data_IF_849642858034
#
_entry.id   IF_849642858034
#
_cell.length_a   1.000
_cell.length_b   1.000
_cell.length_c   1.000
_cell.angle_alpha   90.00
_cell.angle_beta   90.00
_cell.angle_gamma   90.00
#
_symmetry.space_group_name_H-M   'P 1'
#
loop_
_entity.id
_entity.type
_entity.pdbx_description
1 polymer ?
#
# COMPACT_ATOMS: atom_id res chain seq x y z
N UNK A 1 14.26 -15.40 2.20
CA UNK A 1 12.53 -15.56 2.71
C UNK A 1 13.09 -14.11 4.20
N UNK A 2 12.11 -13.17 4.30
CA UNK A 2 12.61 -12.04 5.15
C UNK A 2 12.48 -12.80 6.97
N UNK A 3 12.19 -11.84 7.49
CA UNK A 3 12.37 -11.96 9.30
C UNK A 3 11.40 -12.63 9.49
N UNK A 4 10.49 -12.49 8.70
CA UNK A 4 8.95 -12.93 9.18
C UNK A 4 8.14 -14.31 8.50
N UNK A 5 9.03 -14.68 7.40
CA UNK A 5 8.83 -15.70 6.41
C UNK A 5 8.16 -15.22 5.00
N UNK A 6 7.71 -13.82 5.15
CA UNK A 6 7.31 -13.30 3.65
C UNK A 6 7.99 -12.67 3.11
N UNK A 7 7.41 -12.64 1.56
CA UNK A 7 8.23 -12.20 0.45
C UNK A 7 7.88 -10.91 0.48
N UNK A 8 9.30 -10.36 0.59
CA UNK A 8 9.41 -8.59 0.49
C UNK A 8 9.92 -7.82 -0.51
N UNK A 9 9.55 -6.57 -1.57
CA UNK A 9 9.99 -5.73 -2.26
C UNK A 9 11.16 -5.02 -1.26
N UNK A 10 12.35 -4.99 -1.25
CA UNK A 10 13.33 -3.75 -1.16
C UNK A 10 13.80 -3.03 -1.80
N UNK A 11 14.07 -1.72 -1.65
CA UNK A 11 15.15 -1.23 -2.37
C UNK A 11 15.20 -0.01 -1.73
N UNK A 12 15.65 1.13 -2.67
CA UNK A 12 15.97 2.15 -2.84
C UNK A 12 15.57 3.31 -3.33
N UNK A 13 14.99 4.46 -3.46
CA UNK A 13 14.45 5.62 -3.73
C UNK A 13 15.73 6.29 -4.97
N UNK A 14 15.71 6.13 -5.89
CA UNK A 14 16.71 7.03 -6.58
C UNK A 14 16.79 8.25 -6.53
N UNK A 15 15.88 9.24 -6.41
CA UNK A 15 16.17 10.48 -6.29
C UNK A 15 16.05 11.03 -4.71
N UNK A 16 15.82 10.09 -3.84
CA UNK A 16 15.46 10.54 -2.18
C UNK A 16 16.68 9.70 -1.61
N UNK A 17 17.22 8.54 -2.41
CA UNK A 17 18.10 7.74 -1.37
C UNK A 17 17.19 6.97 -0.25
N UNK A 18 16.30 7.33 -0.04
CA UNK A 18 14.87 6.16 0.97
C UNK A 18 14.91 5.52 0.83
N UNK A 19 15.20 4.38 2.01
CA UNK A 19 14.88 2.44 1.76
C UNK A 19 13.89 2.92 2.16
N UNK A 20 12.92 1.81 0.80
CA UNK A 20 11.52 1.51 1.04
C UNK A 20 11.39 -0.21 1.32
N UNK A 21 10.61 -0.48 2.11
CA UNK A 21 10.59 -2.34 2.36
C UNK A 21 8.60 -2.52 2.21
N UNK A 22 8.35 -3.01 1.03
CA UNK A 22 7.09 -3.52 1.19
C UNK A 22 6.25 -5.12 1.18
N UNK A 23 5.75 -5.35 2.42
CA UNK A 23 5.43 -6.76 1.92
C UNK A 23 4.71 -7.16 0.88
N UNK A 24 4.80 -8.45 -0.01
CA UNK A 24 3.86 -8.71 -1.43
C UNK A 24 2.51 -9.64 -0.59
N UNK A 25 1.44 -9.34 -0.96
CA UNK A 25 0.00 -9.79 -0.58
C UNK A 25 0.18 -10.94 -1.61
N UNK A 26 -0.98 -11.72 -1.58
CA UNK A 26 -0.83 -12.44 -2.83
C UNK A 26 -1.58 -12.35 -4.11
N UNK A 27 -2.24 -11.12 -4.15
CA UNK A 27 -2.55 -10.88 -5.33
C UNK A 27 -1.13 -10.62 -6.15
N UNK A 28 -0.05 -9.51 -5.68
CA UNK A 28 0.92 -9.24 -6.33
C UNK A 28 1.87 -11.08 -6.75
N UNK A 29 1.89 -11.65 -5.52
CA UNK A 29 2.45 -12.93 -5.73
C UNK A 29 2.06 -13.31 -7.01
N UNK A 30 0.68 -13.83 -7.40
CA UNK A 30 -0.20 -14.67 -8.49
C UNK A 30 0.54 -14.13 -9.56
N UNK A 31 0.30 -12.53 -9.89
CA UNK A 31 1.06 -11.27 -11.08
C UNK A 31 2.27 -12.12 -11.32
N UNK A 32 3.59 -11.90 -10.18
CA UNK A 32 4.82 -12.22 -10.13
C UNK A 32 4.94 -14.17 -10.60
N UNK A 33 4.22 -14.38 -10.35
CA UNK A 33 4.42 -16.03 -10.52
C UNK A 33 3.83 -16.35 -12.00
N UNK A 34 2.43 -15.51 -12.52
CA UNK A 34 2.44 -15.66 -14.20
C UNK A 34 3.86 -15.46 -15.00
N UNK A 35 4.48 -14.69 -14.47
CA UNK A 35 5.52 -14.19 -15.49
C UNK A 35 7.24 -14.84 -14.93
N UNK A 36 6.79 -15.40 -14.04
CA UNK A 36 8.64 -16.69 -13.67
C UNK A 36 8.88 -17.32 -14.84
N UNK A 37 10.01 -17.25 -15.17
CA UNK A 37 10.58 -17.56 -16.21
C UNK A 37 10.51 -17.71 -17.70
N UNK A 38 9.49 -16.53 -18.02
CA UNK A 38 9.23 -15.97 -19.22
C UNK A 38 10.24 -14.65 -19.50
N UNK A 39 10.42 -14.34 -18.68
CA UNK A 39 11.24 -12.67 -19.26
C UNK A 39 12.60 -12.77 -19.40
N UNK A 40 13.40 -11.92 -20.28
CA UNK A 40 15.00 -12.34 -20.15
C UNK A 40 15.37 -11.38 -19.44
N UNK A 41 16.73 -11.34 -18.91
CA UNK A 41 17.25 -10.73 -18.53
C UNK A 41 17.41 -10.17 -16.68
N UNK A 42 16.78 -11.47 -15.96
CA UNK A 42 16.00 -11.92 -15.00
C UNK A 42 15.27 -10.21 -14.15
N UNK A 43 14.46 -10.01 -15.46
CA UNK A 43 13.56 -9.36 -14.72
C UNK A 43 12.57 -9.94 -14.22
N UNK A 44 11.20 -9.82 -12.88
CA UNK A 44 10.43 -10.24 -12.70
C UNK A 44 8.89 -9.71 -13.64
N UNK A 45 9.03 -8.60 -14.57
CA UNK A 45 7.77 -8.12 -14.88
C UNK A 45 8.16 -7.27 -16.24
N UNK A 46 7.52 -7.23 -17.16
CA UNK A 46 7.79 -6.34 -18.42
C UNK A 46 7.51 -5.02 -18.02
N UNK A 47 8.41 -4.21 -17.71
CA UNK A 47 8.19 -3.22 -17.14
C UNK A 47 8.42 -2.23 -18.48
N UNK A 48 7.26 -1.56 -19.22
CA UNK A 48 7.88 -0.34 -20.24
C UNK A 48 7.98 0.82 -19.71
N UNK A 49 8.47 1.63 -20.72
CA UNK A 49 7.88 3.24 -20.73
C UNK A 49 6.74 3.60 -19.95
N UNK A 50 7.44 4.63 -18.83
CA UNK A 50 6.17 5.59 -18.38
C UNK A 50 4.76 6.04 -19.46
N UNK A 51 5.77 6.46 -20.36
CA UNK A 51 4.34 7.29 -21.76
C UNK A 51 3.84 5.47 -22.22
N UNK A 52 4.56 4.40 -22.47
CA UNK A 52 3.77 3.46 -23.11
C UNK A 52 2.73 2.71 -22.03
N UNK A 53 3.06 2.96 -20.97
CA UNK A 53 2.47 2.47 -19.49
C UNK A 53 1.04 3.20 -19.40
N UNK A 54 1.26 4.56 -19.50
CA UNK A 54 0.06 5.34 -19.14
C UNK A 54 -1.00 5.46 -20.51
N UNK A 55 -0.21 4.77 -21.75
CA UNK A 55 -1.01 5.18 -22.79
C UNK A 55 -2.01 3.63 -22.90
N UNK A 56 -1.30 2.26 -22.53
CA UNK A 56 -2.14 1.15 -22.28
C UNK A 56 -3.30 1.46 -21.03
N UNK A 57 -2.83 1.84 -19.50
CA UNK A 57 -3.59 2.08 -18.99
C UNK A 57 -4.94 2.83 -18.95
N UNK A 58 -4.84 4.12 -20.36
CA UNK A 58 -5.97 4.64 -20.78
C UNK A 58 -6.85 4.05 -21.55
N UNK A 59 -6.73 3.00 -22.29
CA UNK A 59 -7.02 2.06 -22.95
C UNK A 59 -7.75 0.59 -22.64
N UNK A 60 -7.36 0.33 -21.45
CA UNK A 60 -7.76 -0.48 -20.26
C UNK A 60 -8.68 0.14 -19.24
N UNK A 61 -8.57 1.60 -19.21
CA UNK A 61 -9.50 2.56 -18.28
C UNK A 61 -10.97 2.20 -19.25
N UNK A 62 -11.18 3.04 -20.77
CA UNK A 62 -12.13 2.50 -21.60
C UNK A 62 -12.78 1.62 -21.92
N UNK A 63 -11.75 0.41 -21.87
CA UNK A 63 -12.51 -1.32 -21.93
C UNK A 63 -13.18 -1.46 -21.10
N UNK A 64 -12.87 -1.14 -19.75
CA UNK A 64 -13.43 -1.12 -18.36
C UNK A 64 -14.35 -0.25 -18.29
N UNK A 65 -14.95 0.85 -19.07
CA UNK A 65 -15.78 1.40 -18.35
C UNK A 65 -15.38 2.59 -17.19
N UNK A 66 -14.16 2.77 -17.21
CA UNK A 66 -13.60 3.36 -16.09
C UNK A 66 -13.64 4.62 -16.50
N UNK A 67 -14.16 5.94 -16.19
CA UNK A 67 -14.44 7.61 -16.59
C UNK A 67 -13.52 8.37 -15.96
N UNK A 68 -12.10 7.76 -15.22
CA UNK A 68 -11.19 8.56 -14.40
C UNK A 68 -10.38 8.06 -15.35
N UNK A 69 -9.31 8.96 -15.48
CA UNK A 69 -8.09 8.85 -16.04
C UNK A 69 -7.30 8.22 -15.07
N UNK A 70 -6.75 6.90 -15.69
CA UNK A 70 -5.91 5.99 -15.41
C UNK A 70 -4.01 5.87 -15.45
N UNK A 71 -3.49 6.27 -14.53
CA UNK A 71 -2.18 7.05 -14.75
C UNK A 71 -1.44 6.01 -13.71
N UNK A 72 0.05 5.85 -14.23
CA UNK A 72 0.84 5.31 -13.46
C UNK A 72 1.01 5.71 -11.99
N UNK A 73 1.04 6.83 -11.48
CA UNK A 73 0.84 7.86 -10.23
C UNK A 73 -0.49 7.56 -9.83
N UNK A 74 -1.61 7.13 -10.57
CA UNK A 74 -2.72 7.10 -9.40
C UNK A 74 -3.09 5.60 -8.80
N UNK A 75 -1.83 5.17 -9.37
CA UNK A 75 -1.90 3.62 -8.81
C UNK A 75 -1.26 3.88 -7.20
N UNK A 76 -0.11 4.94 -7.10
CA UNK A 76 0.20 5.22 -6.25
C UNK A 76 -0.56 5.71 -5.13
N UNK A 77 -1.02 6.23 -5.20
CA UNK A 77 -2.40 7.48 -4.46
C UNK A 77 -3.31 7.02 -4.12
N UNK A 78 -3.74 5.45 -5.18
CA UNK A 78 -4.82 4.91 -4.75
C UNK A 78 -4.56 3.99 -4.09
N UNK A 79 -2.98 3.08 -3.43
CA UNK A 79 -2.39 2.52 -2.60
C UNK A 79 -2.24 3.50 -0.92
N UNK A 80 -1.85 4.40 -1.17
CA UNK A 80 -1.70 5.01 0.26
C UNK A 80 -3.26 5.42 0.80
N UNK A 81 -4.36 5.92 0.11
CA UNK A 81 -5.60 5.89 0.38
C UNK A 81 -6.44 4.98 0.70
N UNK A 82 -6.25 3.85 0.06
CA UNK A 82 -6.71 2.75 0.12
C UNK A 82 -5.95 1.77 2.02
N UNK A 83 -4.81 1.64 1.91
CA UNK A 83 -4.17 1.17 3.04
C UNK A 83 -4.55 2.37 3.92
N UNK A 84 -4.71 3.40 4.13
CA UNK A 84 -5.10 4.55 5.61
C UNK A 84 -6.63 4.15 5.72
N UNK A 85 -7.20 4.10 4.56
CA UNK A 85 -8.80 3.92 4.89
C UNK A 85 -8.98 2.45 5.63
N UNK A 86 -8.22 1.42 5.15
CA UNK A 86 -8.56 0.39 5.74
C UNK A 86 -7.83 0.00 7.72
N UNK A 87 -7.06 0.86 8.09
CA UNK A 87 -6.22 1.05 9.12
C UNK A 87 -5.03 0.77 9.19
N UNK A 88 -4.14 1.15 8.22
CA UNK A 88 -3.09 1.00 8.13
C UNK A 88 -2.28 2.23 8.93
N UNK A 89 -1.18 2.33 9.57
CA UNK A 89 -1.13 3.86 10.18
C UNK A 89 -0.13 4.53 8.67
N UNK A 90 -0.18 5.59 9.46
CA UNK A 90 0.07 6.91 8.34
C UNK A 90 2.02 6.79 8.40
N UNK A 91 2.70 6.32 9.47
CA UNK A 91 4.12 6.04 9.22
C UNK A 91 4.59 4.98 8.09
N UNK A 92 3.55 3.82 8.37
CA UNK A 92 3.42 2.65 8.04
C UNK A 92 3.58 2.65 6.62
N UNK A 93 2.60 3.58 5.94
CA UNK A 93 2.07 4.02 4.41
C UNK A 93 3.41 4.72 4.16
N UNK A 94 4.13 5.79 5.27
CA UNK A 94 4.61 6.40 4.99
C UNK A 94 6.27 6.14 4.20
N UNK A 95 6.55 4.86 4.97
CA UNK A 95 7.69 4.09 5.18
C UNK A 95 7.56 3.46 3.58
N UNK A 96 6.73 2.44 3.73
CA UNK A 96 6.74 1.67 2.14
C UNK A 96 6.28 2.68 1.00
N UNK A 97 6.11 4.50 1.23
CA UNK A 97 5.96 5.39 -0.19
C UNK A 97 7.48 5.40 -0.46
N UNK A 98 8.48 5.38 0.83
CA UNK A 98 9.53 5.84 0.57
C UNK A 98 9.75 7.18 1.21
N UNK A 99 9.10 8.39 1.44
CA UNK A 99 8.53 9.28 1.58
C UNK A 99 9.57 10.01 3.26
N UNK A 100 10.17 10.94 3.14
CA UNK A 100 10.86 11.67 3.42
C UNK A 100 10.52 12.30 4.88
N UNK A 101 9.14 12.44 4.04
CA UNK A 101 8.67 13.50 4.97
C UNK A 101 7.00 13.06 5.02
N UNK A 102 6.80 12.98 6.66
CA UNK A 102 5.14 12.38 7.21
C UNK A 102 4.09 13.37 6.13
N UNK A 103 4.39 14.88 5.83
CA UNK A 103 3.62 15.80 5.53
C UNK A 103 3.37 15.37 4.20
N UNK A 104 4.17 14.26 2.96
CA UNK A 104 3.79 14.18 2.27
C UNK A 104 2.94 13.34 1.86
N UNK A 105 2.34 12.46 3.07
CA UNK A 105 1.62 11.08 3.45
C UNK A 105 0.05 11.82 3.78
N UNK A 106 0.53 12.95 4.50
CA UNK A 106 -0.66 13.31 4.89
C UNK A 106 -1.47 13.81 4.10
N UNK A 107 -1.18 14.02 2.69
CA UNK A 107 -2.69 14.58 1.54
C UNK A 107 -3.31 13.24 1.29
N UNK A 108 -2.67 12.26 1.61
CA UNK A 108 -3.60 10.89 1.73
C UNK A 108 -4.82 10.38 2.73
N UNK A 109 -4.49 11.15 4.12
CA UNK A 109 -5.01 11.14 5.30
C UNK A 109 -6.52 12.52 5.00
N UNK A 110 -7.71 11.73 5.22
CA UNK A 110 -8.42 12.23 5.01
C UNK A 110 -9.23 10.91 6.04
N UNK A 111 -9.28 12.39 7.52
CA UNK A 111 -9.74 12.13 8.58
C UNK A 111 -11.23 12.30 8.50
N UNK A 112 -12.20 11.34 8.41
CA UNK A 112 -13.56 11.47 8.50
C UNK A 112 -14.17 10.66 9.79
N UNK A 113 -15.46 11.08 10.22
CA UNK A 113 -16.20 10.79 11.58
C UNK A 113 -16.43 9.01 11.53
N UNK A 114 -16.86 8.30 10.34
CA UNK A 114 -16.60 7.80 9.87
C UNK A 114 -15.34 6.73 10.90
N UNK A 115 -14.52 7.38 10.44
CA UNK A 115 -12.81 6.61 10.40
C UNK A 115 -12.64 6.71 11.95
N UNK A 116 -12.87 8.18 13.06
CA UNK A 116 -12.31 8.02 13.98
C UNK A 116 -13.40 7.18 14.67
N UNK A 117 -14.86 6.85 14.38
CA UNK A 117 -15.48 6.09 15.04
C UNK A 117 -14.80 4.53 15.01
N UNK A 118 -14.19 4.48 13.86
CA UNK A 118 -13.58 2.73 13.55
C UNK A 118 -12.30 2.58 14.50
N UNK A 119 -11.75 3.52 14.30
CA UNK A 119 -10.72 3.68 15.37
C UNK A 119 -10.62 3.66 16.64
N UNK A 120 -11.59 4.23 17.00
CA UNK A 120 -12.24 4.29 18.68
C UNK A 120 -13.01 2.55 19.15
N UNK A 121 -13.72 2.02 17.69
CA UNK A 121 -14.42 0.73 18.64
C UNK A 121 -12.99 -0.28 18.26
N UNK A 122 -12.05 -0.34 17.20
CA UNK A 122 -11.04 -0.72 17.58
C UNK A 122 -10.43 -1.14 18.44
N UNK A 123 -9.78 0.35 19.08
CA UNK A 123 -9.56 0.61 20.62
C UNK A 123 -10.25 -0.02 21.49
N UNK A 124 -11.20 0.25 21.94
CA UNK A 124 -12.16 -0.13 22.62
C UNK A 124 -12.22 -1.65 23.13
N UNK A 125 -12.15 -1.87 21.70
CA UNK A 125 -12.21 -3.87 21.63
C UNK A 125 -10.86 -4.23 22.21
N UNK A 126 -9.85 -3.69 22.14
CA UNK A 126 -8.62 -3.98 22.50
C UNK A 126 -8.16 -3.86 24.29
N UNK A 127 -8.85 -2.63 24.58
CA UNK A 127 -9.47 -2.41 26.33
C UNK A 127 -10.10 -3.33 27.18
N UNK A 128 -10.87 -4.54 25.92
CA UNK A 128 -11.85 -5.10 27.12
C UNK A 128 -11.18 -5.78 28.30
N UNK A 129 -10.08 -6.23 27.45
CA UNK A 129 -8.71 -7.22 28.55
C UNK A 129 -8.66 -6.65 29.91
N UNK A 130 -8.27 -4.98 29.57
CA UNK A 130 -7.58 -3.84 30.78
C UNK A 130 -9.11 -3.77 31.81
N UNK A 131 -9.74 -3.52 31.07
CA UNK A 131 -11.25 -3.09 31.96
C UNK A 131 -11.64 -4.14 32.70
N UNK A 132 -11.70 -5.46 32.10
CA UNK A 132 -12.15 -7.08 32.73
C UNK A 132 -11.10 -7.25 34.24
N UNK A 133 -9.61 -6.81 33.81
CA UNK A 133 -9.08 -6.60 35.03
C UNK A 133 -8.89 -5.80 36.01
N UNK A 134 -9.60 -4.64 35.71
CA UNK A 134 -9.72 -3.62 36.92
C UNK A 134 -10.74 -3.85 37.53
N UNK A 135 -12.15 -4.31 36.48
CA UNK A 135 -12.95 -4.59 37.39
C UNK A 135 -13.29 -6.06 38.22
N UNK A 136 -12.31 -6.88 38.29
CA UNK A 136 -11.58 -7.81 39.14
C UNK A 136 -10.73 -7.62 39.88
N UNK A 137 -10.36 -6.36 40.35
CA UNK A 137 -9.35 -6.10 41.34
C UNK A 137 -9.86 -4.76 42.26
N UNK A 138 -11.05 -5.08 43.24
CA UNK A 138 -11.82 -4.02 44.01
C UNK A 138 -10.66 -3.38 44.96
#
# INVERSE_FOLDING_TARGET
>A
TSFDGGLWIMGKREKTGVNFNIPLLEVPKMILDKYKGSLPNNVVLPVLSNQKMNAYLKEIGDLCGIEKELTFHLARHSFATLTLSKGVSIESVSKMLGHTNIKTTQIYARITDSKISHDMAAFAGKMKGVETKLAVNP
#
